data_IF_186787623406
#
_entry.id   IF_186787623406
#
_cell.length_a   1.000
_cell.length_b   1.000
_cell.length_c   1.000
_cell.angle_alpha   90.00
_cell.angle_beta   90.00
_cell.angle_gamma   90.00
#
_symmetry.space_group_name_H-M   'P 1'
#
loop_
_entity.id
_entity.type
_entity.pdbx_description
1 polymer ?
#
# COMPACT_ATOMS: atom_id res chain seq x y z
N UNK A 1 -7.03 24.05 2.15
CA UNK A 1 -8.01 22.78 1.89
C UNK A 1 -6.85 22.00 1.86
N UNK A 2 -7.32 20.56 2.24
CA UNK A 2 -6.83 19.06 2.15
C UNK A 2 -7.44 18.49 1.82
N UNK A 3 -6.90 17.49 0.31
CA UNK A 3 -7.15 16.04 -0.31
C UNK A 3 -7.15 15.19 0.82
N UNK A 4 -7.58 14.34 0.72
CA UNK A 4 -7.32 12.97 1.09
C UNK A 4 -7.90 12.21 -0.04
N UNK A 5 -6.71 10.71 0.25
CA UNK A 5 -7.09 9.78 -0.52
C UNK A 5 -8.68 8.84 -0.29
N UNK A 6 -8.65 8.54 -1.77
CA UNK A 6 -9.64 7.88 -1.70
C UNK A 6 -9.32 6.22 -1.09
N UNK A 7 -10.30 5.60 -0.78
CA UNK A 7 -10.27 4.32 0.01
C UNK A 7 -10.26 3.12 -1.00
N UNK A 8 -8.40 2.46 -1.10
CA UNK A 8 -8.48 1.62 -2.18
C UNK A 8 -9.30 0.32 -2.06
N UNK A 9 -9.16 -0.13 -3.39
CA UNK A 9 -9.57 -1.69 -3.93
C UNK A 9 -9.09 -2.58 -2.69
N UNK A 10 -9.37 -3.73 -1.66
CA UNK A 10 -8.82 -4.31 -0.97
C UNK A 10 -7.56 -5.33 -1.44
N UNK A 11 -7.42 -5.47 -2.71
CA UNK A 11 -6.05 -5.73 -3.14
C UNK A 11 -4.88 -5.27 -3.25
N UNK A 12 -5.03 -4.06 -3.24
CA UNK A 12 -3.68 -3.34 -3.11
C UNK A 12 -3.19 -3.36 -1.07
N UNK A 13 -3.93 -3.94 -0.61
CA UNK A 13 -3.62 -4.45 1.05
C UNK A 13 -2.33 -5.68 0.79
N UNK A 14 -3.10 -6.76 -0.08
CA UNK A 14 -2.12 -7.78 -0.36
C UNK A 14 -0.73 -7.52 -1.23
N UNK A 15 -0.81 -6.95 -2.65
CA UNK A 15 0.18 -6.26 -2.96
C UNK A 15 1.09 -5.56 -2.00
N UNK A 16 0.70 -4.56 -0.99
CA UNK A 16 1.50 -4.02 -0.30
C UNK A 16 2.12 -5.33 0.81
N UNK A 17 1.40 -6.17 1.35
CA UNK A 17 1.78 -7.04 2.17
C UNK A 17 3.45 -8.38 1.31
N UNK A 18 2.83 -8.59 -0.07
CA UNK A 18 4.01 -9.34 -0.77
C UNK A 18 5.29 -8.31 -0.93
N UNK A 19 4.98 -7.15 -1.11
CA UNK A 19 6.18 -5.89 -1.63
C UNK A 19 7.13 -6.26 -0.68
N UNK A 20 6.58 -5.54 0.58
CA UNK A 20 7.25 -6.22 1.92
C UNK A 20 8.45 -7.02 2.31
N UNK A 21 7.33 -8.46 1.71
CA UNK A 21 7.89 -9.84 1.99
C UNK A 21 8.98 -9.69 0.95
N UNK A 22 9.06 -8.99 -0.26
CA UNK A 22 9.88 -9.33 -1.12
C UNK A 22 11.10 -8.36 -0.62
N UNK A 23 11.07 -7.81 -0.26
CA UNK A 23 12.06 -6.53 0.59
C UNK A 23 12.23 -5.22 -0.76
N UNK A 24 11.25 -5.18 -1.41
CA UNK A 24 11.24 -4.29 -2.60
C UNK A 24 10.81 -2.57 -1.86
N UNK A 25 11.07 -2.37 -0.46
CA UNK A 25 10.73 -1.37 0.46
C UNK A 25 11.83 -0.65 0.67
N UNK A 26 12.33 0.28 0.13
CA UNK A 26 14.04 1.23 0.20
C UNK A 26 13.92 2.29 0.91
N UNK A 27 14.09 2.54 2.04
CA UNK A 27 13.93 4.44 2.60
C UNK A 27 15.66 4.91 2.33
N UNK A 28 15.22 5.89 1.79
CA UNK A 28 15.71 6.68 1.22
C UNK A 28 16.48 8.05 2.36
N UNK A 29 15.59 8.27 3.17
CA UNK A 29 15.16 9.24 3.84
C UNK A 29 14.02 8.96 4.88
N UNK A 30 14.19 9.94 6.20
CA UNK A 30 12.90 10.15 6.83
C UNK A 30 11.80 10.61 6.59
N UNK A 31 11.51 10.80 5.26
CA UNK A 31 10.24 11.38 4.56
C UNK A 31 10.16 10.77 3.19
N UNK A 32 11.09 9.84 2.79
CA UNK A 32 11.03 9.43 1.67
C UNK A 32 11.37 7.98 1.50
N UNK A 33 10.83 7.01 0.29
CA UNK A 33 10.91 5.80 0.38
C UNK A 33 11.03 5.42 -1.44
N UNK A 34 11.69 4.80 -1.86
CA UNK A 34 11.15 3.84 -3.31
C UNK A 34 10.67 2.68 -2.85
N UNK A 35 10.02 2.45 -3.63
CA UNK A 35 9.05 0.85 -3.53
C UNK A 35 9.48 0.25 -4.93
N UNK A 36 9.85 -0.83 -5.64
CA UNK A 36 9.76 -1.79 -6.13
C UNK A 36 8.39 -2.72 -6.64
N UNK A 37 8.34 -2.53 -7.78
CA UNK A 37 7.01 -3.80 -8.26
C UNK A 37 6.90 -4.76 -8.16
N UNK A 38 6.03 -5.85 -8.15
CA UNK A 38 6.29 -7.38 -7.75
C UNK A 38 7.36 -7.64 -9.18
N UNK A 39 7.29 -7.35 -10.26
CA UNK A 39 8.18 -7.54 -11.29
C UNK A 39 9.74 -6.87 -11.21
N UNK A 40 9.61 -5.97 -10.53
CA UNK A 40 11.33 -5.39 -10.28
C UNK A 40 10.93 -4.35 -11.54
N UNK A 41 10.58 -4.24 -12.49
CA UNK A 41 10.48 -3.59 -13.68
C UNK A 41 10.38 -2.31 -13.69
N UNK A 42 9.40 -1.76 -12.43
CA UNK A 42 9.13 -0.38 -12.10
C UNK A 42 9.64 -0.18 -10.49
N UNK A 43 9.88 1.19 -10.23
CA UNK A 43 10.03 1.78 -8.96
C UNK A 43 9.48 2.98 -8.84
N UNK A 44 8.36 3.09 -7.51
CA UNK A 44 7.67 4.25 -7.33
C UNK A 44 8.66 5.11 -6.22
N UNK A 45 8.40 6.39 -6.59
CA UNK A 45 8.78 7.57 -5.10
C UNK A 45 7.35 7.42 -3.63
N UNK A 46 8.02 7.01 -2.78
CA UNK A 46 6.70 7.64 -1.73
C UNK A 46 7.51 8.94 -1.17
N UNK A 47 6.74 10.01 -1.31
CA UNK A 47 7.04 11.32 0.22
C UNK A 47 5.99 11.18 1.20
N UNK A 48 6.80 10.98 2.64
CA UNK A 48 5.36 11.62 3.73
C UNK A 48 5.77 11.91 4.63
N UNK A 49 4.82 12.88 5.58
CA UNK A 49 4.74 13.09 6.45
C UNK A 49 4.25 13.39 7.59
N UNK A 50 4.45 11.96 8.29
CA UNK A 50 3.37 11.01 8.99
C UNK A 50 2.82 12.08 10.25
N UNK A 51 3.50 13.04 10.66
CA UNK A 51 2.85 13.86 11.36
C UNK A 51 1.84 14.78 10.96
N UNK A 52 2.24 15.33 9.63
CA UNK A 52 0.90 15.33 9.21
C UNK A 52 -0.25 14.50 8.60
N UNK A 53 -0.11 13.90 8.91
CA UNK A 53 -0.82 12.28 8.16
C UNK A 53 -0.93 12.80 6.62
N UNK A 54 0.50 13.04 5.97
CA UNK A 54 0.66 13.20 4.82
C UNK A 54 1.45 12.27 4.15
N UNK A 55 1.01 11.70 2.73
CA UNK A 55 1.53 10.67 2.43
C UNK A 55 1.34 10.62 0.63
N UNK A 56 2.19 10.00 -0.41
CA UNK A 56 1.95 10.85 -1.70
C UNK A 56 2.93 9.13 -2.40
N UNK A 57 2.07 8.77 -3.03
CA UNK A 57 3.06 7.59 -4.10
C UNK A 57 2.67 8.34 -5.63
N UNK A 58 3.72 7.97 -6.54
CA UNK A 58 3.44 8.43 -7.67
C UNK A 58 2.99 7.08 -8.61
N UNK A 59 2.78 6.27 -8.05
CA UNK A 59 2.26 4.77 -8.65
C UNK A 59 0.97 5.32 -9.54
N UNK A 60 0.27 4.25 -10.54
CA UNK A 60 -0.43 4.58 -11.39
C UNK A 60 -1.97 4.62 -10.46
N UNK A 61 -2.21 3.77 -9.33
CA UNK A 61 -3.61 3.93 -8.90
C UNK A 61 -3.26 5.15 -8.34
N UNK A 62 -2.72 5.49 -7.43
CA UNK A 62 -2.72 7.10 -6.86
C UNK A 62 -2.90 8.28 -7.64
N UNK A 63 -1.43 8.28 -8.93
CA UNK A 63 -1.96 9.31 -9.92
C UNK A 63 -3.49 9.50 -10.79
N UNK A 64 -3.94 8.02 -11.43
CA UNK A 64 -4.94 7.85 -11.74
C UNK A 64 -6.69 7.53 -11.06
N UNK A 65 -6.24 7.01 -10.50
CA UNK A 65 -7.43 6.56 -9.91
C UNK A 65 -7.42 7.61 -8.31
N UNK A 66 -6.19 7.69 -7.94
CA UNK A 66 -6.56 8.87 -6.72
C UNK A 66 -6.89 7.87 -5.49
N UNK A 67 -6.79 6.57 -5.14
CA UNK A 67 -6.79 6.34 -4.29
C UNK A 67 -5.63 5.92 -3.55
N UNK A 68 -5.24 5.49 -2.25
CA UNK A 68 -3.72 5.15 -1.67
C UNK A 68 -3.14 4.08 -2.01
N UNK A 69 -2.82 4.07 -2.90
CA UNK A 69 -1.64 2.67 -3.89
C UNK A 69 -1.17 1.79 -2.52
N UNK A 70 -0.70 0.88 -3.22
CA UNK A 70 0.05 -0.67 -1.89
C UNK A 70 1.61 0.48 -1.95
N UNK A 71 1.96 1.05 -3.04
CA UNK A 71 3.36 1.81 -2.49
C UNK A 71 3.40 2.36 -0.94
N UNK A 72 2.53 3.10 -0.78
CA UNK A 72 2.08 4.00 0.64
C UNK A 72 1.32 2.92 1.48
N UNK A 73 0.81 1.96 1.37
CA UNK A 73 0.43 1.42 2.41
C UNK A 73 1.58 0.05 2.88
N UNK A 74 2.43 0.05 1.78
CA UNK A 74 4.10 -0.61 2.40
C UNK A 74 4.64 0.24 3.56
N UNK A 75 4.91 1.60 2.98
CA UNK A 75 5.76 2.28 3.77
C UNK A 75 5.09 3.07 5.00
N UNK A 76 3.51 2.63 5.01
CA UNK A 76 2.92 3.17 6.43
C UNK A 76 2.87 2.07 6.94
N UNK A 77 2.41 0.87 7.10
CA UNK A 77 2.63 -0.54 7.21
C UNK A 77 4.25 -0.63 8.12
N UNK A 78 5.50 -0.54 7.44
CA UNK A 78 6.97 -0.33 7.97
C UNK A 78 7.20 0.44 8.63
N UNK A 79 6.63 1.88 8.70
CA UNK A 79 6.20 2.85 10.02
C UNK A 79 5.54 2.69 11.00
N UNK A 80 4.69 1.72 10.97
CA UNK A 80 4.42 1.47 12.04
C UNK A 80 2.67 2.28 12.29
N UNK A 81 2.54 2.70 10.95
CA UNK A 81 1.54 3.28 11.21
C UNK A 81 0.03 2.63 10.83
N UNK A 82 0.21 1.42 10.08
CA UNK A 82 -1.01 0.39 9.92
C UNK A 82 -0.29 -0.71 10.34
N UNK A 83 -1.56 -1.63 10.53
CA UNK A 83 -0.69 -2.92 11.11
C UNK A 83 -0.18 -3.80 10.15
N UNK A 84 0.78 -4.52 10.70
CA UNK A 84 1.57 -5.45 9.92
C UNK A 84 1.76 -6.84 10.37
N UNK A 85 1.59 -7.93 9.88
CA UNK A 85 1.58 -9.08 10.34
C UNK A 85 2.87 -9.85 9.35
N UNK A 86 3.85 -10.34 9.91
CA UNK A 86 4.95 -10.70 8.96
C UNK A 86 4.80 -11.88 8.53
N UNK A 87 4.03 -12.86 9.32
CA UNK A 87 3.53 -14.13 8.86
C UNK A 87 2.35 -14.30 7.66
N UNK A 88 1.51 -13.22 7.85
CA UNK A 88 0.64 -13.14 6.49
C UNK A 88 1.62 -12.05 5.54
N UNK A 89 2.41 -11.49 5.60
CA UNK A 89 3.52 -10.90 4.79
C UNK A 89 4.14 -11.95 3.99
N UNK A 90 4.87 -12.95 4.63
CA UNK A 90 5.59 -13.77 3.78
C UNK A 90 4.94 -15.07 3.17
N UNK A 91 3.77 -15.27 3.84
CA UNK A 91 2.44 -16.19 3.15
C UNK A 91 2.42 -15.55 1.34
N UNK A 92 2.66 -14.20 1.27
CA UNK A 92 2.18 -13.54 0.19
C UNK A 92 3.35 -13.10 -0.64
N UNK A 93 4.63 -13.98 -0.43
CA UNK A 93 6.03 -13.24 -0.61
C UNK A 93 5.98 -14.03 -2.04
N UNK A 94 7.12 -13.48 -3.22
CA UNK A 94 7.09 -13.73 -4.35
C UNK A 94 5.80 -13.55 -5.75
N UNK A 95 4.56 -13.26 -4.55
CA UNK A 95 3.63 -13.11 -5.96
C UNK A 95 3.57 -12.13 -6.95
N UNK A 96 3.27 -12.82 -8.42
CA UNK A 96 3.55 -11.75 -9.28
C UNK A 96 2.16 -10.86 -9.49
N UNK A 97 2.38 -9.87 -8.88
CA UNK A 97 0.58 -9.19 -8.66
C UNK A 97 0.34 -8.66 -9.68
N UNK A 98 0.90 -8.07 -10.73
CA UNK A 98 1.32 -7.27 -11.90
C UNK A 98 0.34 -9.04 -13.08
N UNK A 99 1.10 -9.73 -13.19
CA UNK A 99 0.87 -10.88 -13.88
C UNK A 99 -0.65 -11.17 -13.18
N UNK A 100 -0.88 -11.58 -12.22
CA UNK A 100 -2.13 -11.94 -11.58
C UNK A 100 -3.52 -11.14 -12.55
N UNK A 101 -2.84 -10.02 -11.93
CA UNK A 101 -3.91 -8.72 -12.31
C UNK A 101 -4.33 -8.80 -13.89
N UNK A 102 -2.97 -8.64 -14.61
CA UNK A 102 -3.27 -8.55 -16.02
C UNK A 102 -3.95 -9.99 -16.56
N UNK A 103 -3.64 -11.25 -16.23
CA UNK A 103 -4.44 -12.23 -16.34
C UNK A 103 -5.63 -12.35 -16.22
N UNK A 104 -6.39 -12.09 -14.94
CA UNK A 104 -7.60 -12.20 -14.43
C UNK A 104 -8.30 -11.23 -14.77
N UNK A 105 -7.85 -9.68 -14.91
CA UNK A 105 -9.00 -8.21 -15.07
C UNK A 105 -9.66 -7.93 -13.69
N UNK A 106 -9.42 -8.82 -12.77
CA UNK A 106 -10.56 -9.01 -11.65
C UNK A 106 -10.25 -9.24 -10.57
N UNK A 107 -9.94 -8.30 -9.51
CA UNK A 107 -9.32 -8.48 -8.63
C UNK A 107 -9.84 -9.50 -7.47
N UNK A 108 -11.30 -9.56 -7.27
CA UNK A 108 -11.59 -10.72 -6.93
C UNK A 108 -11.04 -12.13 -6.94
N UNK A 109 -10.85 -12.37 -7.95
CA UNK A 109 -10.23 -13.72 -9.18
C UNK A 109 -8.52 -13.55 -8.80
N UNK A 110 -7.64 -12.20 -8.49
CA UNK A 110 -6.62 -12.31 -7.93
C UNK A 110 -6.50 -12.54 -6.41
N UNK A 111 -7.47 -12.14 -5.44
CA UNK A 111 -7.33 -12.02 -4.57
C UNK A 111 -7.46 -14.01 -4.25
N UNK A 112 -8.29 -14.23 -4.51
CA UNK A 112 -8.73 -15.78 -4.67
C UNK A 112 -7.22 -16.41 -4.92
N UNK A 113 -6.37 -16.75 -6.18
CA UNK A 113 -5.50 -16.86 -6.32
C UNK A 113 -4.46 -16.84 -5.64
N UNK A 114 -4.21 -15.17 -4.88
CA UNK A 114 -3.19 -15.34 -3.87
C UNK A 114 -3.82 -16.18 -2.58
N UNK A 115 -4.62 -16.04 -1.88
CA UNK A 115 -4.92 -17.11 -1.44
C UNK A 115 -4.78 -18.47 -1.25
N UNK A 116 -5.11 -19.06 -2.07
CA UNK A 116 -4.96 -20.59 -2.32
C UNK A 116 -3.45 -20.13 -1.99
N UNK A 117 -2.64 -19.53 -2.16
CA UNK A 117 -0.85 -19.52 -2.51
C UNK A 117 -0.86 -19.21 -0.94
N UNK A 118 -1.20 -18.46 -0.25
CA UNK A 118 -0.86 -18.30 1.10
C UNK A 118 -1.19 -19.68 1.77
N UNK A 119 -2.45 -20.07 1.85
CA UNK A 119 -3.29 -21.61 2.28
C UNK A 119 -2.01 -22.54 1.75
N UNK A 120 -1.48 -22.65 0.56
CA UNK A 120 -0.40 -23.92 1.01
C UNK A 120 1.11 -23.76 1.63
N UNK A 121 1.28 -22.39 1.93
CA UNK A 121 2.03 -21.45 2.35
C UNK A 121 2.37 -21.92 4.20
N UNK A 122 0.43 -22.52 4.47
CA UNK A 122 0.36 -22.59 5.93
C UNK A 122 -0.47 -21.28 6.91
N UNK A 123 -0.85 -20.27 5.95
CA UNK A 123 -2.20 -19.50 6.35
C UNK A 123 -3.05 -19.29 6.07
N UNK A 124 -4.45 -19.62 6.71
CA UNK A 124 -5.44 -19.75 6.32
C UNK A 124 -6.25 -18.06 5.96
N UNK A 125 -7.12 -18.60 4.96
CA UNK A 125 -7.70 -17.59 4.41
C UNK A 125 -8.51 -16.40 4.96
N UNK A 126 -9.11 -17.01 5.97
CA UNK A 126 -10.43 -16.03 6.81
C UNK A 126 -8.99 -15.25 8.04
N UNK A 127 -8.13 -16.11 8.06
CA UNK A 127 -7.39 -15.12 9.06
C UNK A 127 -6.53 -13.45 8.13
N UNK A 128 -6.07 -13.99 6.96
CA UNK A 128 -5.68 -13.40 5.72
C UNK A 128 -6.76 -12.19 5.54
N UNK A 129 -7.86 -12.70 5.72
CA UNK A 129 -8.98 -11.38 4.97
C UNK A 129 -9.56 -10.56 6.29
N UNK A 130 -9.12 -11.46 7.75
CA UNK A 130 -9.68 -10.28 8.97
C UNK A 130 -8.65 -9.45 9.17
N UNK A 131 -7.41 -10.08 8.52
CA UNK A 131 -6.21 -8.86 9.07
C UNK A 131 -6.34 -8.31 7.72
N UNK A 132 -6.89 -8.07 6.72
CA UNK A 132 -6.97 -7.47 5.42
C UNK A 132 -8.29 -6.69 5.70
N UNK A 133 -9.20 -6.78 6.46
CA UNK A 133 -10.35 -6.05 6.90
C UNK A 133 -9.87 -5.09 8.08
N UNK A 134 -8.89 -5.32 8.93
CA UNK A 134 -8.49 -4.66 10.20
C UNK A 134 -7.98 -3.41 9.14
N UNK A 135 -6.84 -3.80 8.67
CA UNK A 135 -6.02 -2.53 7.72
C UNK A 135 -7.14 -1.46 7.08
N UNK A 136 -8.38 -2.16 6.39
CA UNK A 136 -8.83 -1.59 5.58
C UNK A 136 -9.88 -0.55 6.69
N UNK A 137 -10.12 -0.90 7.79
CA UNK A 137 -10.53 0.06 8.53
C UNK A 137 -10.06 1.56 9.09
N UNK A 138 -8.04 0.77 9.60
CA UNK A 138 -7.40 1.71 9.86
C UNK A 138 -7.36 2.64 8.64
N UNK A 139 -7.38 2.40 7.04
CA UNK A 139 -7.14 3.57 6.10
C UNK A 139 -8.49 4.15 5.98
N UNK A 140 -9.58 3.88 6.61
CA UNK A 140 -11.06 4.43 6.46
C UNK A 140 -11.01 5.31 8.00
N UNK A 141 -10.16 4.95 8.90
CA UNK A 141 -10.50 5.76 9.98
C UNK A 141 -9.39 7.02 10.42
N UNK A 142 -8.07 6.74 9.40
CA UNK A 142 -6.81 7.60 9.64
C UNK A 142 -7.09 8.35 8.65
N UNK A 143 -7.68 8.48 7.27
CA UNK A 143 -8.28 9.33 6.26
C UNK A 143 -6.34 10.25 5.80
N UNK A 144 -5.20 9.38 5.49
CA UNK A 144 -4.38 10.04 4.88
C UNK A 144 -4.50 11.37 3.99
N UNK A 145 -3.84 12.02 4.38
CA UNK A 145 -3.83 13.38 3.35
C UNK A 145 -2.97 13.40 2.06
N UNK A 146 -3.41 13.41 1.27
CA UNK A 146 -2.99 13.38 -0.56
C UNK A 146 -2.05 14.48 -0.46
N UNK A 147 -2.82 15.62 -0.28
CA UNK A 147 -1.79 17.03 -0.50
C UNK A 147 -2.38 18.00 0.67
N UNK A 148 -1.11 18.50 1.00
CA UNK A 148 -1.21 20.00 1.89
C UNK A 148 -1.60 21.48 0.92
N UNK A 149 -2.70 21.78 0.96
CA UNK A 149 -2.13 23.30 0.89
C UNK A 149 -1.00 24.27 1.55
N UNK A 150 -0.35 24.48 1.10
CA UNK A 150 0.59 25.97 1.81
C UNK A 150 -0.27 26.34 2.15
N UNK A 151 -0.42 26.78 3.36
CA UNK A 151 -1.16 28.15 4.06
C UNK A 151 -0.45 29.15 3.07
N UNK A 152 -1.27 30.17 2.82
CA UNK A 152 -0.84 31.30 2.42
C UNK A 152 0.51 32.10 3.12
N UNK A 153 1.71 32.36 2.39
CA UNK A 153 2.73 33.08 3.07
C UNK A 153 2.01 34.36 3.41
N UNK A 154 1.64 34.45 4.72
CA UNK A 154 1.91 35.97 5.25
C UNK A 154 2.69 36.85 5.00
N UNK A 155 2.61 37.42 4.03
CA UNK A 155 3.49 38.13 3.58
C UNK A 155 3.78 39.55 4.55
N UNK A 156 4.18 39.53 5.60
CA UNK A 156 4.83 40.28 6.36
C UNK A 156 5.50 40.96 5.93
N UNK A 157 4.82 42.50 5.12
CA UNK A 157 5.44 43.73 4.88
C UNK A 157 4.62 45.00 5.59
#
# INVERSE_FOLDING_TARGET
MQIYWKIPPKVKIYEALGCIADNHVEFISEKEAIVTSSEGNRKYHVSFDLENNFINSDDNGSKFKGYLGYPSIAVLMLKGILPFDKRISDALKGIKWKRLNDKFKDYNKTIEEALRIAKERGVDEKEIENFVSQVMYEIKSKKFVRFLSKGKQKTLL
#
